data_IF_741356158483
#
_entry.id   IF_741356158483
#
_cell.length_a   1.000
_cell.length_b   1.000
_cell.length_c   1.000
_cell.angle_alpha   90.00
_cell.angle_beta   90.00
_cell.angle_gamma   90.00
#
_symmetry.space_group_name_H-M   'P 1'
#
loop_
_entity.id
_entity.type
_entity.pdbx_description
1 polymer ?
#
# COMPACT_ATOMS: atom_id res chain seq x y z
N UNK A 1 -6.27 -10.78 5.51
CA UNK A 1 -6.04 -9.64 5.29
C UNK A 1 -5.98 -9.30 3.79
N UNK A 2 -6.40 -8.18 3.56
CA UNK A 2 -6.36 -7.63 2.16
C UNK A 2 -4.78 -6.39 2.06
N UNK A 3 -4.27 -7.10 1.05
CA UNK A 3 -3.00 -5.95 0.90
C UNK A 3 -3.45 -5.66 -0.42
N UNK A 4 -3.68 -4.11 -0.77
CA UNK A 4 -3.97 -3.58 -1.87
C UNK A 4 -2.75 -2.43 -1.96
N UNK A 5 -1.87 -3.11 -3.39
CA UNK A 5 -1.08 -2.10 -3.96
C UNK A 5 -1.08 -1.81 -5.13
N UNK A 6 -1.37 -0.13 -5.31
CA UNK A 6 -1.54 0.83 -5.92
C UNK A 6 -0.41 1.10 -7.06
N UNK A 7 0.13 -0.25 -7.92
CA UNK A 7 1.19 -0.15 -8.96
C UNK A 7 1.37 0.97 -9.95
N UNK A 8 0.34 2.04 -9.51
CA UNK A 8 0.21 2.86 -11.30
C UNK A 8 1.77 4.06 -10.91
N UNK A 9 2.26 3.88 -10.28
CA UNK A 9 3.22 4.93 -9.85
C UNK A 9 4.59 3.75 -10.15
N UNK A 10 4.67 2.53 -10.11
CA UNK A 10 5.36 1.18 -10.59
C UNK A 10 5.59 1.24 -12.01
N UNK A 11 4.57 1.59 -12.35
CA UNK A 11 4.48 1.14 -14.28
C UNK A 11 5.27 2.32 -14.93
N UNK A 12 4.86 3.75 -14.67
CA UNK A 12 5.26 4.67 -15.40
C UNK A 12 7.19 4.83 -15.56
N UNK A 13 7.49 4.78 -13.84
CA UNK A 13 8.74 4.65 -14.01
C UNK A 13 9.53 3.56 -13.76
N UNK A 14 8.77 2.34 -14.54
CA UNK A 14 9.24 1.29 -14.86
C UNK A 14 10.33 0.73 -16.43
N UNK A 15 9.93 2.18 -17.03
CA UNK A 15 10.57 1.60 -18.04
C UNK A 15 12.37 2.74 -17.81
N UNK A 16 13.05 2.63 -16.74
CA UNK A 16 14.01 3.24 -16.59
C UNK A 16 14.99 2.73 -15.82
N UNK A 17 14.48 1.28 -14.73
CA UNK A 17 14.67 0.04 -13.73
C UNK A 17 14.46 -0.63 -13.31
N UNK A 18 13.67 -1.48 -14.21
CA UNK A 18 13.06 -2.71 -13.80
C UNK A 18 13.67 -3.42 -12.70
N UNK A 19 14.87 -3.56 -12.68
CA UNK A 19 15.48 -4.57 -11.92
C UNK A 19 15.61 -4.11 -10.28
N UNK A 20 15.70 -2.65 -10.19
CA UNK A 20 16.12 -2.50 -8.75
C UNK A 20 14.76 -2.07 -7.85
N UNK A 21 13.38 -1.99 -8.69
CA UNK A 21 12.40 -1.80 -8.42
C UNK A 21 11.95 -3.23 -7.58
N UNK A 22 12.16 -4.08 -8.43
CA UNK A 22 11.52 -5.67 -8.32
C UNK A 22 12.25 -6.07 -6.73
N UNK A 23 13.28 -5.96 -6.65
CA UNK A 23 14.29 -5.81 -5.60
C UNK A 23 14.09 -5.34 -4.23
N UNK A 24 13.52 -4.13 -4.59
CA UNK A 24 13.19 -2.59 -3.28
C UNK A 24 11.53 -3.83 -3.11
N UNK A 25 11.07 -3.90 -3.58
CA UNK A 25 9.32 -4.51 -3.68
C UNK A 25 9.37 -5.99 -2.64
N UNK A 26 10.93 -6.80 -3.31
CA UNK A 26 10.90 -8.14 -2.69
C UNK A 26 11.16 -7.59 -1.31
N UNK A 27 12.21 -6.49 -1.30
CA UNK A 27 12.57 -6.46 0.22
C UNK A 27 11.53 -6.00 1.40
N UNK A 28 10.42 -4.97 0.83
CA UNK A 28 9.59 -4.50 1.38
C UNK A 28 8.22 -5.38 1.72
N UNK A 29 8.18 -6.36 0.65
CA UNK A 29 7.07 -7.74 1.22
C UNK A 29 7.81 -8.57 2.05
N UNK A 30 9.08 -8.96 2.15
CA UNK A 30 9.37 -9.84 3.31
C UNK A 30 9.76 -9.15 4.78
N UNK A 31 10.23 -7.36 4.56
CA UNK A 31 9.67 -6.84 5.79
C UNK A 31 8.03 -7.42 6.68
N UNK A 32 6.94 -6.41 5.42
CA UNK A 32 5.59 -6.74 5.61
C UNK A 32 5.37 -8.61 6.72
N UNK A 33 5.88 -9.73 5.98
CA UNK A 33 5.80 -10.96 6.42
C UNK A 33 6.26 -10.61 8.08
N UNK A 34 6.95 -10.22 7.74
CA UNK A 34 8.12 -10.44 9.53
C UNK A 34 7.49 -9.67 10.10
N UNK A 35 6.59 -8.66 9.99
CA UNK A 35 5.48 -7.51 10.94
C UNK A 35 4.72 -8.13 11.01
N UNK A 36 4.08 -8.83 10.02
CA UNK A 36 2.39 -9.85 10.29
C UNK A 36 3.04 -10.93 11.25
N UNK A 37 3.50 -11.88 10.87
CA UNK A 37 4.11 -13.22 11.12
C UNK A 37 4.56 -13.61 12.34
N UNK A 38 5.77 -12.27 12.53
CA UNK A 38 6.75 -12.32 13.29
C UNK A 38 7.94 -13.11 13.17
N UNK A 39 8.12 -13.83 12.33
CA UNK A 39 8.98 -14.88 11.62
C UNK A 39 9.67 -14.52 10.05
N UNK A 40 11.10 -14.46 10.52
CA UNK A 40 12.46 -14.51 9.53
C UNK A 40 11.90 -15.49 8.04
N UNK A 41 11.28 -15.05 7.41
CA UNK A 41 11.14 -15.94 6.03
C UNK A 41 12.52 -15.23 5.10
N UNK A 42 13.51 -14.89 5.45
CA UNK A 42 14.54 -14.55 4.77
C UNK A 42 15.16 -15.41 3.55
N UNK A 43 14.79 -16.49 2.73
CA UNK A 43 14.80 -17.25 1.10
C UNK A 43 14.90 -16.34 0.23
N UNK A 44 16.36 -16.11 -0.10
CA UNK A 44 16.14 -15.56 -1.48
C UNK A 44 16.02 -16.57 -2.52
N UNK A 45 14.19 -16.90 -2.54
CA UNK A 45 13.65 -18.18 -2.96
C UNK A 45 13.51 -17.33 -4.64
N UNK A 46 13.57 -18.06 -5.49
CA UNK A 46 13.14 -17.60 -7.24
C UNK A 46 11.97 -17.59 -7.30
N UNK A 47 11.04 -18.54 -6.56
CA UNK A 47 9.77 -18.54 -6.73
C UNK A 47 9.22 -17.75 -5.43
N UNK A 48 9.86 -16.51 -5.04
CA UNK A 48 9.26 -15.83 -3.89
C UNK A 48 7.92 -15.38 -3.90
N UNK A 49 7.07 -15.11 -5.15
CA UNK A 49 5.94 -14.54 -5.66
C UNK A 49 5.03 -16.01 -5.11
N UNK A 50 5.15 -16.90 -5.58
CA UNK A 50 4.23 -18.35 -5.67
C UNK A 50 4.59 -18.69 -4.28
N UNK A 51 5.46 -18.83 -3.25
CA UNK A 51 5.70 -19.18 -2.35
C UNK A 51 5.26 -17.83 -0.92
N UNK A 52 4.42 -16.95 -1.56
CA UNK A 52 4.47 -15.88 -0.76
C UNK A 52 2.99 -15.83 0.41
N UNK A 53 3.28 -16.38 1.57
CA UNK A 53 1.73 -16.56 2.07
C UNK A 53 0.92 -16.00 1.96
N UNK A 54 0.53 -14.96 1.47
CA UNK A 54 -0.76 -13.92 1.28
C UNK A 54 -0.88 -13.68 -0.57
N UNK A 55 -2.50 -14.23 -0.65
CA UNK A 55 -2.60 -14.01 -2.19
C UNK A 55 -2.35 -12.92 -2.56
N UNK A 56 -2.27 -12.46 -4.13
CA UNK A 56 -1.72 -11.19 -4.56
C UNK A 56 -3.09 -10.78 -5.21
N UNK A 57 -3.94 -10.49 -5.11
CA UNK A 57 -5.11 -9.57 -5.98
C UNK A 57 -4.14 -8.45 -6.86
N UNK A 58 -4.66 -8.70 -8.14
CA UNK A 58 -4.83 -7.02 -9.20
C UNK A 58 -6.11 -6.48 -9.53
N UNK A 59 -6.07 -5.63 -9.67
CA UNK A 59 -6.53 -4.68 -9.77
C UNK A 59 -7.13 -4.07 -10.93
N UNK A 60 -8.29 -3.82 -11.34
CA UNK A 60 -7.80 -2.93 -12.60
C UNK A 60 -7.55 -2.14 -13.25
N UNK A 61 -7.57 -2.10 -14.46
CA UNK A 61 -6.56 -0.76 -14.23
C UNK A 61 -7.51 0.55 -14.32
N UNK A 62 -7.31 1.82 -13.69
CA UNK A 62 -8.44 2.89 -13.47
C UNK A 62 -9.49 2.74 -12.17
N UNK A 63 -9.40 1.15 -11.51
CA UNK A 63 -10.32 1.02 -10.23
C UNK A 63 -10.32 1.94 -9.07
N UNK A 64 -9.94 3.10 -8.94
CA UNK A 64 -9.15 3.75 -8.16
C UNK A 64 -10.01 3.75 -6.70
N UNK A 65 -11.24 3.74 -7.13
CA UNK A 65 -12.31 3.57 -6.17
C UNK A 65 -12.80 2.25 -5.75
N UNK A 66 -12.10 1.14 -6.18
CA UNK A 66 -12.01 -0.07 -5.43
C UNK A 66 -10.55 -0.34 -4.55
N UNK A 67 -9.97 1.13 -4.79
CA UNK A 67 -8.74 0.51 -3.80
C UNK A 67 -9.14 1.10 -2.22
N UNK A 68 -8.86 0.71 -1.32
CA UNK A 68 -9.25 1.17 0.34
C UNK A 68 -8.00 1.71 0.67
N UNK A 69 -6.79 1.44 0.10
CA UNK A 69 -5.58 2.25 -0.37
C UNK A 69 -5.44 3.92 -0.48
N UNK A 70 -5.95 4.04 -1.40
CA UNK A 70 -6.39 5.90 -1.94
C UNK A 70 -7.21 6.77 -0.60
N UNK A 71 -8.38 5.80 -0.66
CA UNK A 71 -8.94 6.25 0.85
C UNK A 71 -7.91 6.49 1.82
N UNK A 72 -7.56 5.91 2.43
CA UNK A 72 -6.49 6.17 3.36
C UNK A 72 -5.22 6.70 3.39
N UNK A 73 -4.97 6.78 2.05
CA UNK A 73 -3.75 7.79 1.01
C UNK A 73 -4.18 9.62 1.37
N UNK A 74 -5.74 9.84 0.72
CA UNK A 74 -6.49 10.87 0.94
C UNK A 74 -6.46 11.45 2.82
N UNK A 75 -6.47 10.21 3.64
CA UNK A 75 -6.78 10.71 5.13
C UNK A 75 -5.64 11.00 5.28
N UNK A 76 -4.33 10.76 5.25
CA UNK A 76 -3.13 11.00 5.57
C UNK A 76 -2.65 12.44 4.69
N UNK A 77 -2.84 12.47 3.45
CA UNK A 77 -2.71 13.59 3.06
C UNK A 77 -3.31 14.89 3.82
N UNK A 78 -4.76 14.71 4.37
CA UNK A 78 -5.13 15.51 4.78
C UNK A 78 -4.88 15.95 6.32
N UNK A 79 -4.29 15.10 6.77
CA UNK A 79 -3.61 15.04 7.91
C UNK A 79 -2.15 15.65 7.57
N UNK A 80 -0.91 15.54 6.81
CA UNK A 80 -0.23 15.83 6.94
C UNK A 80 -0.31 17.02 6.44
N UNK A 81 -1.36 18.08 5.73
CA UNK A 81 -1.46 18.75 4.97
C UNK A 81 -2.08 20.39 6.02
N UNK A 82 -2.81 19.86 7.00
CA UNK A 82 -3.48 20.44 7.98
C UNK A 82 -2.38 21.25 8.56
N UNK A 83 -1.33 21.18 8.71
CA UNK A 83 -0.36 21.93 9.38
C UNK A 83 0.48 22.96 8.49
N UNK A 84 0.20 22.92 7.35
CA UNK A 84 0.61 24.06 6.36
C UNK A 84 1.89 23.29 6.01
N UNK A 85 2.30 24.70 4.77
CA UNK A 85 3.38 23.78 3.84
C UNK A 85 4.93 23.34 4.50
N UNK A 86 5.38 21.82 4.12
CA UNK A 86 5.75 20.83 4.35
C UNK A 86 7.63 21.73 4.47
N UNK A 87 8.06 21.45 4.69
CA UNK A 87 9.77 22.23 5.19
C UNK A 87 11.02 21.60 4.86
N UNK A 88 10.89 20.29 4.01
CA UNK A 88 11.28 19.34 3.61
C UNK A 88 11.43 18.27 4.54
N UNK A 89 12.29 16.92 4.03
CA UNK A 89 11.84 15.66 4.83
C UNK A 89 12.27 15.63 6.38
N UNK A 90 12.81 16.29 7.31
CA UNK A 90 12.66 16.47 8.42
C UNK A 90 11.84 17.08 9.01
N UNK A 91 10.66 17.58 8.00
CA UNK A 91 9.16 17.72 8.87
C UNK A 91 8.26 16.94 8.33
N UNK A 92 8.42 16.30 6.90
CA UNK A 92 8.06 15.18 6.53
C UNK A 92 7.16 14.24 7.19
N UNK A 93 8.59 13.53 7.56
CA UNK A 93 8.97 11.74 8.14
C UNK A 93 7.76 11.96 9.79
N UNK A 94 7.71 13.16 10.58
CA UNK A 94 6.99 13.12 11.76
C UNK A 94 5.72 13.54 11.71
N UNK A 95 5.16 14.22 10.54
CA UNK A 95 3.83 14.44 10.30
C UNK A 95 2.98 13.02 9.44
N UNK A 96 3.90 12.38 8.85
CA UNK A 96 3.69 11.28 8.40
C UNK A 96 3.52 10.25 9.55
N UNK A 97 4.11 9.98 10.40
CA UNK A 97 4.26 8.93 11.46
C UNK A 97 2.78 9.31 12.33
N UNK A 98 2.64 10.55 12.52
CA UNK A 98 1.42 11.78 13.31
C UNK A 98 -0.18 11.23 12.61
N UNK A 99 0.42 11.51 11.24
CA UNK A 99 -1.05 10.83 10.46
C UNK A 99 -1.22 9.60 10.36
N UNK A 100 0.02 8.53 10.97
CA UNK A 100 -0.34 7.24 10.84
C UNK A 100 -1.17 6.66 12.00
N UNK A 101 -1.19 7.82 13.58
CA UNK A 101 -1.47 7.18 14.61
C UNK A 101 -2.77 7.64 14.42
N UNK A 102 -3.41 8.67 13.70
CA UNK A 102 -4.61 9.73 13.65
C UNK A 102 -5.44 8.67 13.03
N UNK A 103 -5.12 7.78 12.13
CA UNK A 103 -6.15 6.77 11.28
C UNK A 103 -6.34 6.08 11.87
N UNK A 104 -7.68 5.62 12.19
CA UNK A 104 -7.97 4.57 12.94
C UNK A 104 -8.33 3.42 12.53
N UNK A 105 -8.14 1.84 13.23
CA UNK A 105 -8.71 0.80 12.57
C UNK A 105 -10.33 1.13 12.45
N UNK A 106 -11.01 2.01 12.52
CA UNK A 106 -12.08 2.02 11.79
C UNK A 106 -12.76 2.85 10.84
N UNK A 107 -11.71 3.89 10.59
CA UNK A 107 -11.27 4.25 9.24
C UNK A 107 -11.13 3.25 8.22
N UNK A 108 -10.08 2.79 8.82
CA UNK A 108 -9.89 1.40 8.03
C UNK A 108 -10.88 0.46 7.33
N UNK A 109 -11.47 0.08 8.34
CA UNK A 109 -12.55 -1.01 8.31
C UNK A 109 -13.42 -0.26 7.09
N UNK A 110 -14.09 0.73 7.53
CA UNK A 110 -14.74 1.65 6.82
C UNK A 110 -14.66 1.82 4.92
N UNK A 111 -13.23 2.09 5.11
CA UNK A 111 -12.68 2.33 3.78
C UNK A 111 -12.70 0.59 2.85
N UNK A 112 -12.50 -0.21 3.65
CA UNK A 112 -12.28 -1.56 2.79
C UNK A 112 -13.89 -1.53 2.73
N UNK A 113 -15.03 -1.58 3.55
CA UNK A 113 -16.28 -2.20 3.45
C UNK A 113 -16.89 -1.26 2.20
N UNK A 114 -16.75 0.36 2.41
CA UNK A 114 -17.05 1.29 0.98
C UNK A 114 -16.47 0.61 -0.20
N UNK A 115 -15.32 0.20 -0.41
CA UNK A 115 -14.77 -0.31 -1.78
C UNK A 115 -15.42 -1.24 -2.17
N UNK A 116 -15.88 -2.34 -1.28
CA UNK A 116 -16.33 -3.69 -1.44
C UNK A 116 -17.72 -3.64 -1.70
N UNK A 117 -18.64 -2.91 -1.56
CA UNK A 117 -19.80 -2.15 -1.94
C UNK A 117 -20.12 -1.84 -3.70
N UNK A 118 -18.55 -1.43 -4.49
CA UNK A 118 -18.75 -1.37 -5.71
C UNK A 118 -17.94 -2.67 -6.75
N UNK A 119 -17.68 -3.74 -5.76
CA UNK A 119 -17.01 -5.19 -6.57
C UNK A 119 -18.46 -5.68 -7.32
N UNK A 120 -19.83 -5.46 -6.83
CA UNK A 120 -20.78 -6.17 -7.65
C UNK A 120 -21.04 -5.35 -8.92
N UNK A 121 -21.27 -4.03 -8.76
CA UNK A 121 -21.06 -3.04 -9.56
C UNK A 121 -20.20 -3.00 -10.94
N UNK A 122 -18.49 -3.90 -10.39
CA UNK A 122 -18.03 -4.17 -11.79
C UNK A 122 -18.11 -5.52 -12.13
N UNK A 123 -18.82 -6.13 -12.08
CA UNK A 123 -18.59 -7.64 -12.34
C UNK A 123 -20.24 -8.13 -12.93
N UNK A 124 -21.28 -6.93 -13.56
CA UNK A 124 -22.12 -6.71 -14.28
C UNK A 124 -21.54 -5.36 -15.46
#
# INVERSE_FOLDING_TARGET
MILVLKCRNVIDEAVISTVAISVIFKEFLTKLVKILEGKDNSRSDPDFYDTYPYKIHFLPIYGQFLTPCDKCFSQLRSVVRRDGTLQGTNDDIPRVMEACERVTQENLVNDINHCEQFFQQCLN
#
